data_IF_905197416080
#
_entry.id   IF_905197416080
#
_cell.length_a   1.000
_cell.length_b   1.000
_cell.length_c   1.000
_cell.angle_alpha   90.00
_cell.angle_beta   90.00
_cell.angle_gamma   90.00
#
_symmetry.space_group_name_H-M   'P 1'
#
loop_
_entity.id
_entity.type
_entity.pdbx_description
1 polymer ?
#
# COMPACT_ATOMS: atom_id res chain seq x y z
N UNK A 1 -30.74 13.49 -15.74
CA UNK A 1 -29.72 12.63 -15.32
C UNK A 1 -29.32 11.56 -15.82
N UNK A 2 -30.27 10.76 -16.30
CA UNK A 2 -29.78 8.98 -16.84
C UNK A 2 -29.06 9.19 -17.71
N UNK A 3 -29.37 10.04 -18.93
CA UNK A 3 -28.27 10.33 -20.10
C UNK A 3 -27.65 10.86 -19.80
N UNK A 4 -27.27 11.17 -18.68
CA UNK A 4 -25.62 11.95 -18.67
C UNK A 4 -24.90 10.58 -17.93
N UNK A 5 -25.28 9.50 -17.14
CA UNK A 5 -24.66 8.72 -16.60
C UNK A 5 -24.28 7.02 -17.87
N UNK A 6 -25.30 7.50 -19.19
CA UNK A 6 -25.29 6.25 -20.09
C UNK A 6 -24.03 7.17 -20.81
N UNK A 7 -23.63 8.20 -21.44
CA UNK A 7 -22.50 8.90 -21.99
C UNK A 7 -21.04 8.72 -21.36
N UNK A 8 -21.27 8.96 -20.22
CA UNK A 8 -20.20 8.88 -19.11
C UNK A 8 -18.91 7.62 -20.15
N UNK A 9 -19.74 6.48 -19.74
CA UNK A 9 -18.70 5.10 -19.97
C UNK A 9 -18.70 5.02 -21.83
N UNK A 10 -18.97 5.45 -22.46
CA UNK A 10 -19.22 5.56 -24.03
C UNK A 10 -18.20 6.52 -24.53
N UNK A 11 -17.96 7.84 -23.89
CA UNK A 11 -16.76 8.80 -23.56
C UNK A 11 -15.41 8.10 -22.98
N UNK A 12 -15.72 7.65 -22.51
CA UNK A 12 -14.55 6.59 -21.14
C UNK A 12 -13.66 5.52 -21.92
N UNK A 13 -14.59 4.97 -23.27
CA UNK A 13 -14.10 3.68 -24.04
C UNK A 13 -13.60 4.90 -25.69
N UNK A 14 -14.01 5.60 -25.72
CA UNK A 14 -13.77 6.30 -27.62
C UNK A 14 -12.39 7.20 -26.49
N UNK A 15 -11.96 7.79 -25.46
CA UNK A 15 -10.94 8.06 -25.05
C UNK A 15 -9.58 7.21 -24.54
N UNK A 16 -10.44 6.40 -24.21
CA UNK A 16 -8.97 4.74 -24.19
C UNK A 16 -8.25 4.66 -25.30
N UNK A 17 -8.90 4.66 -26.35
CA UNK A 17 -8.44 4.18 -27.80
C UNK A 17 -7.12 5.33 -28.36
N UNK A 18 -7.05 6.42 -27.08
CA UNK A 18 -6.01 7.58 -27.65
C UNK A 18 -4.87 7.74 -26.85
N UNK A 19 -3.98 6.64 -26.08
CA UNK A 19 -3.62 6.29 -25.06
C UNK A 19 -2.65 7.25 -24.23
N UNK A 20 -4.24 8.10 -23.57
CA UNK A 20 -3.82 8.78 -22.77
C UNK A 20 -4.41 8.96 -21.69
N UNK A 21 -4.71 8.87 -20.18
CA UNK A 21 -5.44 8.55 -19.23
C UNK A 21 -6.03 9.80 -18.45
N UNK A 22 -7.38 10.04 -19.40
CA UNK A 22 -8.24 11.21 -19.09
C UNK A 22 -9.25 10.48 -18.07
N UNK A 23 -9.94 11.47 -17.05
CA UNK A 23 -10.87 10.93 -16.02
C UNK A 23 -11.65 11.60 -16.69
N UNK A 24 -13.02 11.86 -17.41
CA UNK A 24 -14.12 11.70 -17.42
C UNK A 24 -14.70 12.35 -16.44
N UNK A 25 -15.06 13.83 -16.08
CA UNK A 25 -15.86 14.11 -14.86
C UNK A 25 -17.29 14.49 -15.22
N UNK A 26 -18.29 14.11 -14.67
CA UNK A 26 -19.90 15.03 -14.83
C UNK A 26 -19.58 15.94 -14.43
N UNK A 27 -20.13 17.37 -14.75
CA UNK A 27 -19.93 18.50 -14.54
C UNK A 27 -21.78 18.61 -15.04
N UNK A 28 -22.35 19.65 -14.36
CA UNK A 28 -24.02 19.84 -14.15
C UNK A 28 -23.73 21.72 -15.04
N UNK A 29 -24.47 21.32 -15.96
CA UNK A 29 -24.53 22.87 -16.64
C UNK A 29 -25.60 23.44 -16.46
N UNK A 30 -25.75 24.70 -16.36
CA UNK A 30 -27.05 25.80 -15.76
C UNK A 30 -28.24 25.77 -16.44
N UNK A 31 -29.06 24.97 -16.70
CA UNK A 31 -30.16 25.11 -17.31
C UNK A 31 -31.05 26.54 -17.64
N UNK A 32 -30.82 27.56 -16.66
CA UNK A 32 -31.41 28.82 -16.64
C UNK A 32 -31.56 29.59 -17.92
N UNK A 33 -32.43 29.77 -18.43
CA UNK A 33 -33.18 30.17 -19.49
C UNK A 33 -31.94 31.66 -19.94
N UNK A 34 -31.43 32.13 -21.08
CA UNK A 34 -30.24 33.10 -21.18
C UNK A 34 -31.29 34.37 -21.19
N UNK A 35 -32.81 34.77 -21.24
CA UNK A 35 -33.73 36.41 -21.18
C UNK A 35 -33.80 36.00 -19.30
N UNK A 36 -33.38 35.34 -18.26
CA UNK A 36 -33.19 35.04 -16.84
C UNK A 36 -31.78 35.70 -16.71
N UNK A 37 -31.67 35.48 -17.15
CA UNK A 37 -29.31 35.88 -17.05
C UNK A 37 -29.30 37.02 -17.34
N UNK A 38 -30.07 37.66 -18.80
CA UNK A 38 -30.22 39.43 -19.13
C UNK A 38 -30.36 40.39 -17.58
N UNK A 39 -31.42 39.76 -16.82
CA UNK A 39 -32.33 40.01 -15.82
C UNK A 39 -31.33 39.93 -14.45
N UNK A 40 -30.19 39.70 -14.21
CA UNK A 40 -29.22 39.40 -13.05
C UNK A 40 -29.95 38.16 -12.54
N UNK A 41 -30.61 37.60 -13.10
CA UNK A 41 -30.89 36.35 -12.53
C UNK A 41 -29.43 34.79 -12.19
N UNK A 42 -29.11 34.85 -11.43
CA UNK A 42 -27.69 33.62 -11.01
C UNK A 42 -28.56 32.10 -10.70
N UNK A 43 -28.37 31.50 -11.20
CA UNK A 43 -28.34 30.21 -11.01
C UNK A 43 -27.95 30.08 -9.80
N UNK A 44 -29.23 29.54 -8.63
CA UNK A 44 -28.28 29.17 -7.11
C UNK A 44 -27.55 28.86 -7.41
N UNK A 45 -26.68 28.71 -6.41
CA UNK A 45 -25.63 27.97 -6.10
C UNK A 45 -25.78 27.07 -5.30
N UNK A 46 -25.99 25.68 -5.26
CA UNK A 46 -26.35 24.78 -4.40
C UNK A 46 -24.81 24.94 -3.61
N UNK A 47 -25.43 24.56 -2.24
CA UNK A 47 -24.04 24.31 -1.34
C UNK A 47 -23.33 22.60 -1.13
N UNK A 48 -22.75 22.60 -0.86
CA UNK A 48 -21.53 20.93 -1.59
C UNK A 48 -22.62 19.91 -0.71
N UNK A 49 -23.31 20.65 -0.12
CA UNK A 49 -24.48 19.52 0.42
C UNK A 49 -25.82 18.96 -0.82
N UNK A 50 -25.67 20.03 -1.53
CA UNK A 50 -26.84 19.44 -2.84
C UNK A 50 -26.38 19.28 -3.99
N UNK A 51 -24.91 18.81 -4.14
CA UNK A 51 -24.60 18.58 -5.19
C UNK A 51 -23.93 17.19 -5.49
N UNK A 52 -24.18 16.48 -4.21
CA UNK A 52 -24.25 15.34 -4.33
C UNK A 52 -22.30 14.88 -4.33
N UNK A 53 -21.92 14.64 -3.57
CA UNK A 53 -20.34 13.68 -3.16
C UNK A 53 -19.30 14.89 -2.86
N UNK A 54 -18.71 14.29 -2.19
CA UNK A 54 -17.14 14.80 -1.56
C UNK A 54 -16.38 14.55 -2.76
N UNK A 55 -15.56 14.64 -3.44
CA UNK A 55 -14.22 13.75 -3.96
C UNK A 55 -12.99 14.16 -2.90
N UNK A 56 -12.59 13.53 -2.47
CA UNK A 56 -11.11 13.09 -1.71
C UNK A 56 -10.11 12.82 -2.61
N UNK A 57 -8.93 13.54 -2.65
CA UNK A 57 -7.37 13.16 -3.39
C UNK A 57 -6.78 12.82 -1.95
N UNK A 58 -6.09 11.59 -1.75
CA UNK A 58 -5.94 10.93 -0.66
C UNK A 58 -4.60 10.30 -1.60
N UNK A 59 -3.12 10.51 -0.54
CA UNK A 59 -2.06 9.63 -0.80
C UNK A 59 -2.16 8.64 0.58
N UNK A 60 -1.70 7.67 0.38
CA UNK A 60 -1.54 6.39 1.23
C UNK A 60 0.04 6.15 1.75
N UNK A 61 0.46 6.58 2.65
CA UNK A 61 2.33 5.94 2.68
C UNK A 61 2.31 4.53 2.68
N UNK A 62 2.51 3.91 1.39
CA UNK A 62 2.49 2.82 1.86
C UNK A 62 3.99 1.98 1.61
N UNK A 63 4.78 2.97 2.00
CA UNK A 63 6.52 2.38 2.42
C UNK A 63 6.59 2.23 3.58
N UNK A 64 5.67 3.37 4.30
CA UNK A 64 5.40 3.14 6.16
C UNK A 64 4.87 1.98 6.48
N UNK A 65 3.61 1.45 5.70
CA UNK A 65 3.02 0.65 5.72
C UNK A 65 3.65 -1.13 5.82
N UNK A 66 4.47 -1.08 4.55
CA UNK A 66 5.68 -1.90 4.54
C UNK A 66 6.45 -2.43 5.18
N UNK A 67 6.60 -0.61 5.65
CA UNK A 67 7.99 -1.26 6.92
C UNK A 67 7.19 -1.90 8.34
N UNK A 68 6.31 -1.19 8.73
CA UNK A 68 5.54 -1.70 9.95
C UNK A 68 5.50 -2.93 10.17
N UNK A 69 4.74 -3.65 8.74
CA UNK A 69 4.97 -5.25 8.80
C UNK A 69 5.98 -5.58 8.88
N UNK A 70 6.85 -5.59 8.37
CA UNK A 70 8.31 -5.98 8.31
C UNK A 70 8.93 -5.93 9.51
N UNK A 71 8.65 -5.02 10.30
CA UNK A 71 8.98 -4.56 11.91
C UNK A 71 8.42 -5.79 12.74
N UNK A 72 6.83 -5.99 12.66
CA UNK A 72 6.18 -7.31 13.34
C UNK A 72 6.23 -8.14 12.84
N UNK A 73 7.11 -8.61 11.56
CA UNK A 73 7.37 -9.62 11.11
C UNK A 73 8.95 -10.08 11.65
N UNK A 74 10.01 -9.20 11.96
CA UNK A 74 10.94 -9.06 13.03
C UNK A 74 11.00 -9.96 14.25
N UNK A 75 10.06 -9.06 15.22
CA UNK A 75 9.67 -9.62 16.44
C UNK A 75 9.58 -10.57 16.68
N UNK A 76 8.28 -11.35 15.45
CA UNK A 76 7.65 -12.61 15.59
C UNK A 76 8.97 -13.81 14.93
N UNK A 77 9.79 -13.48 13.86
CA UNK A 77 10.92 -14.33 13.59
C UNK A 77 11.98 -13.94 14.61
N UNK A 78 12.35 -13.47 15.60
CA UNK A 78 13.04 -13.04 16.89
C UNK A 78 12.23 -13.78 17.86
N UNK A 79 11.28 -14.29 18.17
CA UNK A 79 10.31 -14.97 19.21
C UNK A 79 10.43 -16.47 18.72
N UNK A 80 10.45 -16.52 17.26
CA UNK A 80 10.42 -17.62 16.43
C UNK A 80 12.01 -18.15 17.24
N UNK A 81 13.07 -17.99 17.09
CA UNK A 81 14.54 -18.26 17.31
C UNK A 81 14.54 -18.62 18.69
N UNK A 82 13.70 -17.80 19.44
CA UNK A 82 14.11 -18.62 21.18
C UNK A 82 12.90 -19.12 21.91
N UNK A 83 11.98 -19.48 20.92
CA UNK A 83 11.29 -20.50 21.38
C UNK A 83 11.04 -22.18 20.90
N UNK A 84 11.75 -22.39 19.36
CA UNK A 84 12.03 -23.49 19.08
C UNK A 84 12.75 -24.43 20.15
N UNK A 85 12.79 -25.69 19.45
CA UNK A 85 13.48 -26.77 20.17
C UNK A 85 14.54 -26.97 20.23
N UNK A 86 15.21 -25.91 18.98
CA UNK A 86 16.86 -25.43 19.10
C UNK A 86 16.98 -24.10 19.08
N UNK A 87 17.32 -23.19 20.14
CA UNK A 87 17.63 -21.91 20.03
C UNK A 87 18.72 -21.67 18.88
N UNK A 88 18.33 -20.46 17.83
CA UNK A 88 19.30 -20.14 17.00
C UNK A 88 19.40 -18.40 17.60
N UNK A 89 20.68 -18.59 17.68
CA UNK A 89 21.65 -17.25 17.99
C UNK A 89 21.37 -16.05 17.15
N UNK A 90 21.79 -15.22 17.17
CA UNK A 90 22.03 -13.87 16.01
C UNK A 90 22.00 -12.83 16.61
N UNK A 91 23.63 -12.32 15.86
CA UNK A 91 24.16 -11.13 16.55
C UNK A 91 23.50 -9.64 16.62
N UNK A 92 22.66 -9.80 15.60
CA UNK A 92 21.57 -8.53 15.13
C UNK A 92 21.00 -8.60 14.07
N UNK A 93 19.78 -7.71 14.06
CA UNK A 93 19.05 -7.36 12.86
C UNK A 93 18.50 -6.04 12.95
N UNK A 94 18.40 -5.64 11.40
CA UNK A 94 18.01 -4.41 10.85
C UNK A 94 17.11 -4.64 9.70
N UNK A 95 16.38 -3.80 9.29
CA UNK A 95 15.93 -3.51 8.23
C UNK A 95 16.88 -2.39 7.18
N UNK A 96 17.17 -3.07 6.22
CA UNK A 96 17.65 -2.43 4.90
C UNK A 96 16.94 -1.83 3.86
N UNK A 97 17.01 -0.17 3.08
CA UNK A 97 16.09 0.08 2.15
C UNK A 97 14.69 -0.47 2.68
N UNK A 98 14.48 0.01 3.41
CA UNK A 98 12.65 -0.31 4.17
C UNK A 98 11.70 -1.52 3.67
N UNK A 99 12.70 -2.27 2.87
CA UNK A 99 12.15 -3.68 2.18
C UNK A 99 12.95 -4.92 2.71
N UNK A 100 14.16 -4.94 3.04
CA UNK A 100 14.55 -6.53 3.26
C UNK A 100 14.96 -6.59 4.85
N UNK A 101 14.97 -7.08 5.63
CA UNK A 101 15.19 -7.68 6.80
C UNK A 101 16.40 -8.38 6.89
N UNK A 102 17.23 -8.05 7.48
CA UNK A 102 18.37 -8.74 7.49
C UNK A 102 18.85 -9.01 8.81
N UNK A 103 19.18 -10.11 9.08
CA UNK A 103 19.71 -10.99 10.67
C UNK A 103 21.13 -11.21 10.27
N UNK A 104 22.25 -10.77 11.08
CA UNK A 104 23.95 -11.73 11.36
C UNK A 104 23.69 -12.53 12.03
N UNK A 105 24.54 -13.21 11.89
CA UNK A 105 25.13 -14.66 12.96
C UNK A 105 26.60 -14.66 12.94
N UNK A 106 27.02 -15.01 13.83
CA UNK A 106 28.54 -15.57 13.99
C UNK A 106 28.93 -16.53 13.74
N UNK A 107 27.91 -17.77 13.37
CA UNK A 107 28.73 -19.13 13.02
C UNK A 107 27.42 -19.38 11.81
N UNK A 108 28.06 -19.84 10.68
CA UNK A 108 27.52 -20.03 9.37
C UNK A 108 26.60 -21.76 9.83
N UNK A 109 26.84 -22.05 10.67
CA UNK A 109 25.49 -23.25 11.11
C UNK A 109 24.12 -22.78 11.36
N UNK A 110 24.37 -21.43 12.22
CA UNK A 110 23.39 -20.74 12.29
C UNK A 110 22.90 -19.94 11.72
N UNK A 111 23.16 -19.32 10.61
CA UNK A 111 22.56 -18.66 9.86
C UNK A 111 21.60 -20.00 8.66
N UNK A 112 22.46 -20.77 8.52
CA UNK A 112 21.51 -22.41 7.78
C UNK A 112 20.54 -22.58 8.42
N UNK A 113 20.27 -23.01 9.81
CA UNK A 113 19.51 -23.33 10.47
C UNK A 113 17.97 -22.20 10.28
N UNK A 114 18.66 -21.25 10.66
CA UNK A 114 18.22 -19.93 10.77
C UNK A 114 17.23 -19.83 9.06
N UNK A 115 17.68 -19.98 8.36
CA UNK A 115 17.30 -19.98 7.36
C UNK A 115 16.67 -21.26 6.25
N UNK A 116 16.55 -22.83 6.81
CA UNK A 116 15.98 -23.77 6.80
C UNK A 116 14.36 -23.22 7.30
N UNK A 117 14.40 -22.69 8.73
CA UNK A 117 13.19 -22.45 9.18
C UNK A 117 12.43 -20.79 9.00
N UNK A 118 13.21 -20.30 8.62
CA UNK A 118 12.44 -19.25 7.68
C UNK A 118 11.82 -19.75 6.71
N UNK A 119 12.50 -20.42 5.89
CA UNK A 119 12.06 -20.82 4.28
C UNK A 119 10.79 -21.50 4.69
N UNK A 120 10.68 -22.69 5.90
CA UNK A 120 9.70 -23.50 5.75
C UNK A 120 8.58 -23.02 6.58
N UNK A 121 8.92 -21.42 7.31
CA UNK A 121 7.76 -20.84 8.51
C UNK A 121 7.25 -19.55 7.51
N UNK A 122 8.07 -18.84 6.84
CA UNK A 122 7.44 -17.77 5.91
C UNK A 122 7.88 -18.01 4.45
N UNK A 123 6.93 -18.11 4.16
CA UNK A 123 7.18 -18.63 2.53
C UNK A 123 6.94 -17.29 1.41
N UNK A 124 6.56 -16.10 2.08
CA UNK A 124 6.52 -14.68 1.83
C UNK A 124 7.70 -14.02 1.21
N UNK A 125 8.78 -14.50 2.15
CA UNK A 125 10.04 -13.71 1.97
C UNK A 125 10.98 -14.94 1.11
N UNK A 126 11.43 -14.14 0.49
CA UNK A 126 12.90 -14.63 -0.57
C UNK A 126 14.22 -14.59 0.26
N UNK A 127 14.58 -15.45 0.71
CA UNK A 127 16.01 -15.95 1.91
C UNK A 127 17.11 -15.86 0.99
N UNK A 128 17.95 -15.06 1.66
CA UNK A 128 19.25 -14.80 0.29
C UNK A 128 20.14 -14.94 1.60
N UNK A 129 21.71 -15.54 1.09
CA UNK A 129 22.26 -15.79 2.31
C UNK A 129 23.66 -14.41 1.63
N UNK A 130 24.23 -13.54 2.80
CA UNK A 130 25.09 -12.70 2.04
C UNK A 130 25.93 -12.19 3.27
N UNK A 131 27.34 -12.44 3.14
CA UNK A 131 28.58 -11.96 4.13
C UNK A 131 28.39 -10.85 3.78
N UNK A 132 28.18 -10.05 5.31
CA UNK A 132 28.48 -8.49 5.64
C UNK A 132 30.13 -8.50 6.74
N UNK A 133 30.46 -7.41 6.44
CA UNK A 133 31.86 -6.74 7.13
C UNK A 133 31.84 -6.48 8.05
N UNK A 134 31.00 -7.32 9.08
CA UNK A 134 31.31 -7.52 10.57
C UNK A 134 32.34 -8.43 11.18
N UNK A 135 33.17 -8.59 11.56
CA UNK A 135 34.14 -9.03 11.93
C UNK A 135 33.94 -10.44 13.08
N UNK A 136 32.37 -10.20 13.99
CA UNK A 136 32.15 -10.61 14.83
C UNK A 136 31.04 -11.34 14.69
N UNK A 137 30.32 -11.09 13.58
CA UNK A 137 29.19 -11.66 13.08
C UNK A 137 29.06 -11.62 11.42
N UNK A 138 30.25 -12.45 10.45
CA UNK A 138 30.19 -12.16 9.28
C UNK A 138 29.17 -12.94 8.33
N UNK A 139 28.14 -13.66 8.67
CA UNK A 139 26.94 -14.31 8.13
C UNK A 139 26.14 -13.52 8.14
N UNK A 140 25.26 -12.99 7.31
CA UNK A 140 24.04 -12.37 6.90
C UNK A 140 23.02 -12.76 6.14
N UNK A 141 21.79 -12.96 6.47
CA UNK A 141 20.91 -13.79 6.19
C UNK A 141 19.56 -12.06 5.81
N UNK A 142 19.89 -12.33 4.64
CA UNK A 142 18.19 -11.36 4.24
C UNK A 142 17.53 -11.76 3.51
N UNK A 143 16.23 -11.16 4.08
CA UNK A 143 14.84 -11.45 3.79
C UNK A 143 13.87 -10.14 2.83
N UNK A 144 14.01 -10.69 1.80
CA UNK A 144 12.99 -9.63 1.60
C UNK A 144 12.11 -10.13 1.21
N UNK A 145 11.06 -9.08 0.93
CA UNK A 145 9.70 -9.50 0.70
C UNK A 145 9.39 -9.59 -0.82
N UNK A 146 8.56 -10.84 -1.30
CA UNK A 146 7.78 -10.76 -2.46
C UNK A 146 7.65 -10.05 -2.84
N UNK A 147 7.47 -8.99 -4.57
CA UNK A 147 7.16 -8.37 -4.86
C UNK A 147 5.08 -8.76 -4.89
N UNK A 148 5.15 -9.77 -5.03
CA UNK A 148 3.41 -9.54 -4.57
C UNK A 148 2.90 -9.80 -2.93
N UNK A 149 3.73 -9.88 -2.11
CA UNK A 149 3.49 -9.47 -0.72
C UNK A 149 3.67 -8.20 -0.63
N UNK A 150 4.37 -7.45 -1.14
CA UNK A 150 4.63 -6.04 -0.83
C UNK A 150 3.17 -4.98 -1.99
N UNK A 151 2.67 -5.53 -3.25
CA UNK A 151 1.71 -4.85 -3.42
C UNK A 151 0.57 -5.56 -2.58
N UNK A 152 0.48 -7.18 -1.83
CA UNK A 152 -0.71 -7.08 -0.65
C UNK A 152 -1.07 -5.97 0.31
N UNK A 153 0.25 -6.00 0.75
CA UNK A 153 0.48 -4.91 1.94
C UNK A 153 -0.26 -3.41 1.66
N UNK A 154 0.35 -2.93 0.58
CA UNK A 154 0.04 -1.70 0.02
C UNK A 154 -1.66 -1.76 -0.83
N UNK A 155 -2.22 -2.53 -1.35
CA UNK A 155 -3.82 -2.66 -1.76
C UNK A 155 -4.46 -3.00 -0.42
N UNK A 156 -4.22 -3.54 1.21
CA UNK A 156 -4.44 -3.72 2.00
C UNK A 156 -4.70 -2.00 3.10
N UNK A 157 -3.46 -1.81 3.02
CA UNK A 157 -3.42 -0.82 3.45
C UNK A 157 -3.79 1.17 2.46
N UNK A 158 -4.15 0.61 1.64
CA UNK A 158 -4.84 1.81 0.75
C UNK A 158 -6.79 1.28 1.52
N UNK A 159 -6.86 -0.10 1.24
CA UNK A 159 -8.28 -0.33 1.65
C UNK A 159 -8.80 0.30 2.63
N UNK A 160 -7.58 0.35 3.63
CA UNK A 160 -8.26 0.05 4.87
C UNK A 160 -8.40 1.64 5.42
N UNK A 161 -7.58 2.61 4.62
CA UNK A 161 -7.69 3.50 4.63
C UNK A 161 -9.00 4.62 4.03
N UNK A 162 -9.44 4.06 2.81
CA UNK A 162 -10.62 3.58 2.29
C UNK A 162 -11.97 3.70 3.24
N UNK A 163 -11.92 2.25 3.69
CA UNK A 163 -13.13 2.44 4.65
C UNK A 163 -13.16 3.27 5.83
N UNK A 164 -11.85 3.90 7.07
CA UNK A 164 -11.94 4.77 7.71
C UNK A 164 -12.59 5.90 7.07
N UNK A 165 -12.14 6.07 6.12
CA UNK A 165 -12.92 7.52 5.27
C UNK A 165 -14.03 7.47 5.30
N UNK A 166 -14.45 6.65 4.94
CA UNK A 166 -15.93 5.95 4.56
C UNK A 166 -16.79 6.55 5.91
N UNK A 167 -16.24 5.51 6.77
CA UNK A 167 -16.84 5.28 8.33
C UNK A 167 -16.90 7.09 9.09
N UNK A 168 -15.89 7.68 8.85
CA UNK A 168 -16.17 8.79 9.12
C UNK A 168 -16.78 10.13 8.59
N UNK A 169 -16.83 9.52 7.20
CA UNK A 169 -17.65 10.38 6.57
C UNK A 169 -19.31 10.47 6.72
N UNK A 170 -19.71 9.44 6.95
CA UNK A 170 -21.20 8.73 7.29
C UNK A 170 -21.17 8.71 8.74
N UNK A 171 -20.41 9.56 9.91
CA UNK A 171 -20.72 9.95 10.72
C UNK A 171 -21.37 10.85 11.02
#
# INVERSE_FOLDING_TARGET
>A
ADEQLRAQPLIQRALHDLQSEFVVALNSAPTTPGWLRDLGAEPMKYGLDLRGGVHFLMEVDTVSAVTDRLEGMEQDIKRGFRSGAERIRYAGSSIVDGQTLQFVFADESLRNRARSRIEETYAQFLVTAQDVPNADAPYGLNLAMSDASVREIEDFAVQQNLQTIRNRVNE
#
